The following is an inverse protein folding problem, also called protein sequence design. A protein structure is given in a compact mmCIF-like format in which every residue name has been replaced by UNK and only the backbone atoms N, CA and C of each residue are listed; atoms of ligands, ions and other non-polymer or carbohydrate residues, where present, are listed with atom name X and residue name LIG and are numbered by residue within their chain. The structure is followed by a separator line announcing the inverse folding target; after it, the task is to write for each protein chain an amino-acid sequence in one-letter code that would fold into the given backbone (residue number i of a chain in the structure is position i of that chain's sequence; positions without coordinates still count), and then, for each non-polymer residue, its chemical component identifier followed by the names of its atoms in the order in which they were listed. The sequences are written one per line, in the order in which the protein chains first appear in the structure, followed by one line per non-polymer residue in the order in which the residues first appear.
data_IF_528643251693
#
_entry.id   IF_528643251693
#
_cell.length_a   1.000
_cell.length_b   1.000
_cell.length_c   1.000
_cell.angle_alpha   90.00
_cell.angle_beta   90.00
_cell.angle_gamma   90.00
#
_symmetry.space_group_name_H-M   'P 1'
#
loop_
_entity.id
_entity.type
_entity.pdbx_description
1 polymer ?
#
# COMPACT_ATOMS: atom_id res chain seq x y z
N UNK A 1 -19.47 -1.67 22.93
CA UNK A 1 -19.51 -0.85 23.40
C UNK A 1 -20.86 -0.99 22.29
N UNK A 2 -21.82 -0.29 23.08
CA UNK A 2 -23.36 -0.17 22.20
C UNK A 2 -22.77 1.35 21.73
N UNK A 3 -23.73 1.63 20.22
CA UNK A 3 -23.46 2.96 20.10
C UNK A 3 -25.22 3.69 20.67
N UNK A 4 -24.94 4.89 21.28
CA UNK A 4 -26.15 5.13 22.11
C UNK A 4 -26.77 6.08 21.36
N UNK A 5 -28.12 6.54 20.85
CA UNK A 5 -28.85 7.16 19.86
C UNK A 5 -28.75 8.48 20.64
N UNK A 6 -28.54 9.31 20.23
CA UNK A 6 -29.30 10.80 20.42
C UNK A 6 -30.74 10.62 20.87
N UNK A 7 -31.03 11.48 22.02
CA UNK A 7 -32.88 11.19 22.34
C UNK A 7 -33.62 11.61 21.37
N UNK A 8 -34.72 11.13 21.97
CA UNK A 8 -35.61 11.61 20.87
C UNK A 8 -35.50 13.38 20.66
N UNK A 9 -35.57 14.10 22.01
CA UNK A 9 -35.58 15.36 22.15
C UNK A 9 -34.78 16.55 21.35
N UNK A 10 -33.23 15.50 21.01
CA UNK A 10 -32.27 15.89 20.09
C UNK A 10 -32.65 15.56 18.56
N UNK A 11 -33.18 14.20 18.20
CA UNK A 11 -33.40 14.25 16.90
C UNK A 11 -34.71 15.12 16.22
N UNK A 12 -35.69 15.57 17.36
CA UNK A 12 -36.97 16.35 16.89
C UNK A 12 -36.11 17.81 16.74
N UNK A 13 -35.21 18.01 17.19
CA UNK A 13 -34.65 19.43 16.80
C UNK A 13 -33.39 19.90 16.07
N UNK A 14 -33.07 18.22 15.42
CA UNK A 14 -32.54 18.81 14.31
C UNK A 14 -32.82 19.63 13.08
N UNK A 15 -31.74 20.28 12.83
CA UNK A 15 -32.29 21.13 11.34
C UNK A 15 -31.13 20.73 10.18
N UNK A 16 -30.33 20.58 10.23
CA UNK A 16 -28.78 20.47 9.75
C UNK A 16 -27.84 20.04 10.48
N UNK A 17 -27.00 18.82 9.18
CA UNK A 17 -26.12 18.24 9.35
C UNK A 17 -24.89 19.08 9.54
N UNK A 18 -24.05 19.12 10.90
CA UNK A 18 -22.94 20.08 10.57
C UNK A 18 -21.78 19.42 10.06
N UNK A 19 -21.81 18.31 9.31
CA UNK A 19 -20.49 17.98 9.17
C UNK A 19 -20.92 18.13 7.23
N UNK A 20 -22.26 17.11 6.92
CA UNK A 20 -22.43 16.94 5.35
C UNK A 20 -23.33 18.28 4.99
N UNK A 21 -23.59 19.68 5.92
CA UNK A 21 -24.65 20.58 5.73
C UNK A 21 -25.79 20.29 4.91
N UNK A 22 -26.52 19.12 5.48
CA UNK A 22 -27.65 18.33 4.97
C UNK A 22 -29.34 18.55 5.81
N UNK A 23 -29.86 19.43 5.34
CA UNK A 23 -30.83 19.60 6.04
C UNK A 23 -31.50 18.11 6.61
N UNK A 24 -32.18 18.12 7.67
CA UNK A 24 -33.14 17.16 8.45
C UNK A 24 -34.40 17.47 7.63
N UNK A 25 -35.49 16.57 7.54
CA UNK A 25 -36.88 16.99 6.81
C UNK A 25 -37.82 17.43 8.61
N UNK A 26 -37.85 18.80 7.99
CA UNK A 26 -38.64 18.97 8.92
C UNK A 26 -40.09 19.11 9.48
N UNK A 27 -40.31 18.42 10.90
CA UNK A 27 -41.69 17.94 11.09
C UNK A 27 -43.04 18.68 10.92
N UNK A 28 -43.78 17.92 10.81
CA UNK A 28 -45.40 18.35 9.91
C UNK A 28 -44.85 19.06 7.97
N UNK A 29 -43.43 18.73 7.80
CA UNK A 29 -43.55 19.49 6.55
C UNK A 29 -44.75 18.27 5.39
N UNK A 30 -45.07 18.98 4.21
CA UNK A 30 -46.22 18.30 3.02
C UNK A 30 -45.85 18.68 1.89
N UNK A 31 -45.76 17.50 0.74
CA UNK A 31 -45.84 16.44 0.68
C UNK A 31 -44.29 15.94 1.58
N UNK A 32 -44.64 14.88 2.52
CA UNK A 32 -44.13 13.78 3.19
C UNK A 32 -43.26 13.00 2.11
N UNK A 33 -43.41 12.64 1.09
CA UNK A 33 -42.77 11.93 0.10
C UNK A 33 -41.64 11.85 -0.53
N UNK A 34 -42.50 13.51 -0.68
CA UNK A 34 -41.08 14.57 -1.50
C UNK A 34 -40.43 14.66 -0.74
N UNK A 35 -39.75 14.85 0.65
CA UNK A 35 -38.78 14.90 1.82
C UNK A 35 -37.93 13.59 1.93
N UNK A 36 -38.71 12.22 2.37
CA UNK A 36 -38.69 11.12 2.05
C UNK A 36 -37.79 10.78 1.10
N UNK A 37 -38.31 11.23 0.15
CA UNK A 37 -37.32 10.14 -1.53
C UNK A 37 -36.17 11.49 -1.76
N UNK A 38 -36.08 12.68 -1.03
CA UNK A 38 -35.03 13.27 -1.03
C UNK A 38 -33.73 12.98 0.07
N UNK A 39 -33.98 12.32 1.50
CA UNK A 39 -33.38 12.07 2.31
C UNK A 39 -33.17 10.49 1.18
N UNK A 40 -33.86 9.83 1.11
CA UNK A 40 -33.19 8.33 0.45
C UNK A 40 -32.11 8.84 -0.75
N UNK A 41 -32.59 9.75 -1.47
CA UNK A 41 -31.40 9.82 -2.71
C UNK A 41 -30.68 10.46 -2.41
N UNK A 42 -30.55 11.09 -0.87
CA UNK A 42 -28.96 11.43 -0.86
C UNK A 42 -28.29 9.85 0.24
N UNK A 43 -28.79 9.32 1.21
CA UNK A 43 -28.38 8.49 1.51
C UNK A 43 -27.66 7.22 0.52
N UNK A 44 -28.56 7.00 -0.49
CA UNK A 44 -28.15 6.37 -1.51
C UNK A 44 -27.06 6.91 -2.13
N UNK A 45 -26.54 8.31 -2.90
CA UNK A 45 -25.50 9.11 -3.11
C UNK A 45 -24.14 8.64 -2.11
N UNK A 46 -24.35 8.56 -1.24
CA UNK A 46 -23.49 8.60 0.09
C UNK A 46 -22.91 7.05 0.04
N UNK A 47 -24.13 6.08 -0.02
CA UNK A 47 -23.97 4.70 0.26
C UNK A 47 -23.18 4.04 -1.26
N UNK A 48 -23.25 4.80 -1.91
CA UNK A 48 -23.52 4.32 -3.66
C UNK A 48 -21.34 4.09 -3.72
N UNK A 49 -20.74 4.93 -3.12
CA UNK A 49 -19.18 4.86 -2.98
C UNK A 49 -19.26 4.12 -2.69
N UNK A 50 -19.33 3.35 -1.61
CA UNK A 50 -19.29 2.13 -0.56
C UNK A 50 -19.36 1.04 -1.28
N UNK A 51 -20.24 1.08 -2.17
CA UNK A 51 -20.83 0.09 -3.31
C UNK A 51 -19.67 0.01 -4.62
N UNK A 52 -18.71 1.06 -4.42
CA UNK A 52 -18.16 0.86 -5.87
C UNK A 52 -17.54 -0.38 -5.60
N UNK A 53 -17.00 -1.01 -7.14
CA UNK A 53 -16.47 -2.04 -7.01
C UNK A 53 -16.62 -3.55 -6.57
N UNK A 54 -18.50 -3.33 -5.36
CA UNK A 54 -18.44 -4.40 -4.75
C UNK A 54 -19.08 -6.16 -5.66
N UNK A 55 -17.84 -6.77 -5.21
CA UNK A 55 -18.82 -8.24 -5.61
C UNK A 55 -19.87 -8.60 -5.56
N UNK A 56 -20.95 -9.07 -6.22
CA UNK A 56 -22.07 -9.07 -5.36
C UNK A 56 -22.39 -10.82 -6.37
N UNK A 57 -23.41 -11.81 -5.59
CA UNK A 57 -23.65 -12.90 -6.15
C UNK A 57 -25.18 -12.81 -7.20
N UNK A 58 -24.97 -13.52 -8.26
CA UNK A 58 -25.85 -13.00 -9.78
C UNK A 58 -26.63 -14.73 -9.11
N UNK A 59 -26.70 -15.88 -8.68
CA UNK A 59 -27.05 -16.64 -8.42
C UNK A 59 -26.07 -18.07 -8.94
N UNK A 60 -26.45 -19.34 -8.91
CA UNK A 60 -25.85 -20.36 -8.89
C UNK A 60 -23.93 -19.74 -8.70
N UNK A 61 -23.02 -20.50 -9.58
CA UNK A 61 -21.81 -20.25 -9.90
C UNK A 61 -21.51 -18.73 -10.17
N UNK A 62 -22.49 -17.58 -10.60
CA UNK A 62 -22.05 -16.44 -11.36
C UNK A 62 -22.00 -15.16 -10.14
N UNK A 63 -21.06 -14.73 -10.37
CA UNK A 63 -20.65 -13.02 -9.95
C UNK A 63 -20.73 -12.13 -10.82
N UNK A 64 -21.50 -10.84 -10.34
CA UNK A 64 -21.21 -9.71 -10.73
C UNK A 64 -20.24 -8.35 -9.56
N UNK A 65 -19.79 -7.44 -10.69
CA UNK A 65 -19.56 -6.37 -10.06
C UNK A 65 -19.62 -5.26 -10.34
N UNK A 66 -20.05 -4.50 -9.47
CA UNK A 66 -19.94 -3.03 -9.61
C UNK A 66 -19.35 -2.07 -10.07
N UNK A 67 -19.68 -1.22 -11.26
CA UNK A 67 -18.66 -0.41 -11.56
C UNK A 67 -18.34 0.91 -10.57
N UNK A 68 -17.10 1.36 -10.83
CA UNK A 68 -16.63 1.94 -9.69
C UNK A 68 -14.95 2.83 -10.13
N UNK A 69 -13.98 3.10 -9.29
CA UNK A 69 -12.87 3.57 -10.08
C UNK A 69 -11.82 3.31 -9.10
N UNK A 70 -10.18 3.48 -9.40
CA UNK A 70 -9.12 3.27 -8.13
C UNK A 70 -8.16 3.94 -9.21
N UNK A 71 -7.49 4.83 -7.84
CA UNK A 71 -6.30 5.12 -8.50
C UNK A 71 -4.95 4.09 -8.71
N UNK A 72 -4.24 3.88 -9.61
CA UNK A 72 -2.95 3.46 -9.86
C UNK A 72 -1.96 4.32 -9.87
N UNK A 73 -0.83 4.80 -8.94
CA UNK A 73 -0.34 5.28 -8.94
C UNK A 73 -0.99 7.21 -9.19
N UNK A 74 -0.56 8.19 -10.14
CA UNK A 74 -1.28 8.91 -10.84
C UNK A 74 -2.32 8.73 -11.79
N UNK A 75 -2.91 7.75 -11.99
CA UNK A 75 -3.67 7.64 -13.20
C UNK A 75 -5.07 7.14 -12.54
N UNK A 76 -6.13 7.70 -12.68
CA UNK A 76 -7.34 7.07 -12.19
C UNK A 76 -8.18 6.06 -13.58
N UNK A 77 -8.32 5.06 -12.65
CA UNK A 77 -8.91 3.65 -13.95
C UNK A 77 -9.84 3.90 -13.52
N UNK A 78 -10.95 3.66 -14.56
CA UNK A 78 -12.64 3.54 -14.52
C UNK A 78 -13.13 1.70 -15.07
N UNK A 79 -13.90 1.75 -13.94
CA UNK A 79 -14.18 -0.10 -13.80
C UNK A 79 -16.03 0.42 -14.37
N UNK A 80 -16.64 -0.38 -15.39
CA UNK A 80 -17.63 -0.47 -15.98
C UNK A 80 -18.85 -1.30 -14.74
N UNK A 81 -17.92 -1.94 -14.69
CA UNK A 81 -18.77 -3.01 -13.87
C UNK A 81 -19.21 -4.34 -14.94
N UNK A 82 -19.14 -5.61 -14.18
CA UNK A 82 -19.33 -6.50 -15.56
C UNK A 82 -20.98 -7.67 -14.74
N UNK A 83 -21.17 -8.55 -14.97
CA UNK A 83 -22.71 -9.57 -14.56
C UNK A 83 -21.83 -10.54 -15.48
N UNK A 84 -22.39 -11.88 -15.32
CA UNK A 84 -22.42 -13.49 -15.62
C UNK A 84 -21.02 -13.86 -15.71
N UNK A 85 -19.77 -13.32 -14.82
CA UNK A 85 -18.71 -14.17 -14.38
C UNK A 85 -19.06 -14.90 -13.71
N UNK A 86 -18.97 -16.48 -14.44
CA UNK A 86 -18.90 -17.60 -13.93
C UNK A 86 -17.69 -18.52 -13.09
N UNK A 87 -17.52 -18.62 -11.95
CA UNK A 87 -16.62 -19.16 -10.92
C UNK A 87 -16.55 -20.88 -10.98
N UNK A 88 -15.13 -21.16 -10.71
CA UNK A 88 -15.33 -22.50 -10.83
C UNK A 88 -16.01 -23.40 -9.27
N UNK A 89 -16.51 -24.23 -9.70
CA UNK A 89 -17.46 -25.02 -8.30
C UNK A 89 -16.46 -25.89 -7.82
N UNK A 90 -16.65 -25.83 -6.59
CA UNK A 90 -16.14 -26.86 -5.17
C UNK A 90 -14.82 -25.91 -4.79
N UNK A 91 -14.78 -24.56 -4.95
CA UNK A 91 -13.22 -24.15 -4.44
C UNK A 91 -13.74 -22.90 -3.24
N UNK A 92 -12.42 -23.55 -2.23
CA UNK A 92 -12.41 -23.02 -0.88
C UNK A 92 -12.43 -21.15 -1.27
N UNK A 93 -11.20 -21.23 -2.16
CA UNK A 93 -11.24 -19.72 -2.40
C UNK A 93 -10.69 -19.24 -3.98
N UNK A 94 -11.47 -18.69 -4.69
CA UNK A 94 -11.37 -17.88 -5.33
C UNK A 94 -11.36 -16.27 -5.17
N UNK A 95 -9.99 -15.80 -5.56
CA UNK A 95 -9.78 -14.65 -5.87
C UNK A 95 -9.85 -13.54 -6.73
N UNK A 96 -11.22 -12.65 -6.20
CA UNK A 96 -11.07 -12.05 -7.60
C UNK A 96 -10.51 -10.11 -7.56
N UNK A 97 -9.99 -9.63 -8.64
CA UNK A 97 -9.22 -8.43 -8.62
C UNK A 97 -9.58 -7.83 -10.03
N UNK A 98 -9.35 -6.27 -9.83
CA UNK A 98 -9.05 -5.78 -11.09
C UNK A 98 -7.63 -5.67 -11.44
N UNK A 99 -7.21 -6.01 -12.72
CA UNK A 99 -5.73 -5.83 -12.62
C UNK A 99 -5.43 -4.28 -13.28
N UNK A 100 -4.08 -3.92 -13.32
CA UNK A 100 -3.55 -2.74 -13.51
C UNK A 100 -4.07 -2.17 -14.92
N UNK A 101 -5.01 -2.36 -15.87
CA UNK A 101 -5.73 -1.74 -16.61
C UNK A 101 -7.11 -1.71 -16.55
N UNK A 102 -7.47 -2.49 -15.35
CA UNK A 102 -8.82 -2.30 -14.99
C UNK A 102 -9.47 -3.29 -15.32
N UNK A 103 -9.19 -4.58 -15.59
CA UNK A 103 -9.57 -6.29 -16.21
C UNK A 103 -10.20 -6.80 -14.73
N UNK A 104 -11.00 -7.24 -14.83
CA UNK A 104 -11.82 -8.20 -14.49
C UNK A 104 -10.70 -9.46 -14.60
N UNK A 105 -10.46 -10.18 -13.12
CA UNK A 105 -9.70 -11.23 -13.11
C UNK A 105 -10.13 -12.22 -12.18
N UNK A 106 -10.35 -13.36 -12.32
CA UNK A 106 -11.03 -14.46 -11.45
C UNK A 106 -9.88 -15.29 -11.47
N UNK A 107 -9.14 -15.74 -10.28
CA UNK A 107 -8.40 -16.78 -10.31
C UNK A 107 -7.90 -17.55 -8.92
N UNK A 108 -7.42 -19.24 -9.03
CA UNK A 108 -8.09 -20.21 -8.46
C UNK A 108 -6.42 -20.27 -7.49
N UNK A 109 -5.81 -19.10 -7.62
CA UNK A 109 -4.56 -18.98 -6.55
C UNK A 109 -4.45 -19.57 -5.85
N UNK A 110 -3.77 -19.81 -4.27
CA UNK A 110 -3.51 -20.28 -2.82
C UNK A 110 -3.82 -18.89 -2.16
N UNK A 111 -3.55 -17.56 -2.83
CA UNK A 111 -3.56 -16.07 -2.52
C UNK A 111 -3.78 -15.00 -3.79
N UNK A 112 -4.18 -13.86 -3.34
CA UNK A 112 -3.87 -12.88 -4.13
C UNK A 112 -2.49 -12.52 -4.76
N UNK A 113 -1.98 -12.28 -5.89
CA UNK A 113 -0.62 -12.50 -6.34
C UNK A 113 -0.19 -10.84 -5.49
N UNK A 114 1.26 -10.95 -5.72
CA UNK A 114 1.97 -9.46 -5.21
C UNK A 114 1.87 -8.32 -5.87
N UNK A 115 1.33 -7.66 -4.78
CA UNK A 115 1.18 -6.16 -5.59
C UNK A 115 2.21 -5.38 -6.31
N UNK A 116 3.53 -5.83 -5.98
CA UNK A 116 5.03 -5.21 -6.32
C UNK A 116 5.09 -5.91 -7.50
N UNK A 117 4.75 -7.26 -7.55
CA UNK A 117 5.41 -8.10 -9.11
C UNK A 117 4.23 -7.55 -10.30
N UNK A 118 2.72 -7.65 -9.41
CA UNK A 118 1.85 -7.54 -10.43
C UNK A 118 0.73 -6.57 -9.55
N UNK A 119 0.82 -5.29 -10.58
CA UNK A 119 0.08 -4.17 -9.53
C UNK A 119 -1.69 -4.65 -9.54
N UNK A 120 -2.67 -4.35 -9.04
CA UNK A 120 -3.84 -5.16 -8.86
C UNK A 120 -4.67 -4.25 -7.83
N UNK A 121 -6.36 -4.05 -7.94
CA UNK A 121 -6.76 -4.04 -6.43
C UNK A 121 -7.87 -5.41 -6.01
N UNK A 122 -7.91 -5.31 -5.18
CA UNK A 122 -8.37 -6.90 -4.23
C UNK A 122 -10.60 -6.35 -4.21
N UNK A 123 -10.62 -7.14 -4.69
CA UNK A 123 -12.25 -7.10 -4.84
C UNK A 123 -12.88 -8.22 -3.71
N UNK A 124 -12.92 -9.33 -3.91
CA UNK A 124 -13.13 -10.28 -2.87
C UNK A 124 -12.66 -11.59 -2.77
N UNK A 125 -12.40 -12.34 -1.88
CA UNK A 125 -12.80 -13.97 -1.96
C UNK A 125 -13.92 -14.48 -2.16
N UNK A 126 -14.30 -15.67 -2.68
CA UNK A 126 -15.32 -16.60 -2.87
C UNK A 126 -15.57 -17.43 -2.88
N UNK A 127 -16.19 -18.16 -1.85
CA UNK A 127 -16.22 -20.17 -1.90
C UNK A 127 -17.20 -20.60 -2.66
N UNK A 128 -16.93 -21.52 -3.14
CA UNK A 128 -18.68 -21.86 -3.98
C UNK A 128 -18.65 -23.41 -3.96
N UNK A 129 -19.45 -23.86 -3.83
CA UNK A 129 -20.12 -25.64 -3.40
C UNK A 129 -21.25 -25.87 -3.96
N UNK A 130 -21.07 -27.52 -4.46
CA UNK A 130 -21.97 -28.02 -4.89
C UNK A 130 -23.09 -27.11 -6.61
N UNK A 131 -22.33 -26.51 -7.04
CA UNK A 131 -22.67 -25.68 -8.01
C UNK A 131 -23.22 -24.19 -7.33
N UNK A 132 -22.92 -23.84 -6.57
CA UNK A 132 -23.63 -22.33 -5.75
C UNK A 132 -22.56 -21.90 -5.13
N UNK A 133 -22.78 -20.62 -4.51
CA UNK A 133 -22.07 -19.24 -4.23
C UNK A 133 -22.11 -19.69 -2.81
N UNK A 134 -21.25 -20.43 -1.76
CA UNK A 134 -21.15 -20.25 -0.27
C UNK A 134 -21.17 -18.75 0.46
N UNK A 135 -19.94 -18.32 -0.15
CA UNK A 135 -19.35 -16.83 0.79
C UNK A 135 -18.55 -16.33 -0.55
N UNK A 136 -19.41 -14.47 -0.04
CA UNK A 136 -18.26 -13.52 -1.04
C UNK A 136 -17.52 -13.22 0.13
N UNK A 137 -16.28 -12.81 0.57
CA UNK A 137 -15.89 -12.15 1.78
C UNK A 137 -15.04 -11.16 0.92
N UNK A 138 -15.25 -9.79 1.37
CA UNK A 138 -15.31 -8.37 0.66
C UNK A 138 -13.40 -8.31 1.02
N UNK A 139 -12.86 -7.67 0.06
CA UNK A 139 -11.26 -7.62 0.42
C UNK A 139 -11.53 -5.71 0.02
N UNK A 140 -11.78 -5.14 -0.27
CA UNK A 140 -11.91 -3.70 -0.47
C UNK A 140 -11.16 -2.85 0.43
N UNK A 141 -11.78 -3.33 1.82
CA UNK A 141 -11.21 -2.53 2.29
C UNK A 141 -9.94 -2.31 3.00
N UNK A 142 -8.86 -3.46 2.34
CA UNK A 142 -7.43 -3.08 2.56
C UNK A 142 -7.24 -1.51 1.26
N UNK A 143 -8.13 -1.39 0.42
CA UNK A 143 -7.85 -0.42 -0.68
C UNK A 143 -7.98 1.21 0.32
N UNK A 144 -9.15 1.03 0.86
CA UNK A 144 -10.20 2.42 1.04
C UNK A 144 -9.45 3.34 1.58
N UNK A 145 -8.40 3.09 2.57
CA UNK A 145 -7.91 4.01 2.68
C UNK A 145 -6.27 3.87 2.34
N UNK A 146 -5.82 4.83 1.68
CA UNK A 146 -4.15 5.25 1.50
C UNK A 146 -4.18 5.98 2.44
N UNK A 147 -3.95 5.79 3.51
CA UNK A 147 -2.47 6.79 4.04
C UNK A 147 -1.66 7.06 3.32
N UNK A 148 -0.94 7.72 2.69
CA UNK A 148 0.11 7.97 2.02
C UNK A 148 1.08 8.16 2.97
N UNK A 149 1.85 7.10 3.33
CA UNK A 149 3.16 7.45 4.56
C UNK A 149 3.79 8.70 4.16
N UNK A 150 3.36 9.64 3.21
CA UNK A 150 3.89 10.82 3.23
C UNK A 150 2.78 12.19 3.64
N UNK A 151 1.59 12.25 3.86
CA UNK A 151 1.13 12.78 4.51
C UNK A 151 1.12 13.57 6.37
N UNK A 152 1.93 12.60 6.47
CA UNK A 152 2.84 13.40 8.01
C UNK A 152 4.06 12.41 7.58
N UNK A 153 5.23 13.62 7.66
CA UNK A 153 6.97 13.33 7.55
C UNK A 153 7.08 11.90 7.57
N UNK A 154 7.66 10.82 6.75
CA UNK A 154 7.85 9.58 7.53
C UNK A 154 9.08 9.51 8.52
N UNK A 155 8.70 9.00 9.73
CA UNK A 155 10.03 8.72 10.48
C UNK A 155 10.23 7.38 9.43
N UNK A 156 11.84 7.61 9.05
CA UNK A 156 12.35 6.73 8.53
C UNK A 156 12.78 5.91 9.91
N UNK A 157 12.33 4.43 9.36
CA UNK A 157 12.73 3.08 10.32
C UNK A 157 14.60 3.31 10.51
N UNK A 158 14.98 3.58 11.92
CA UNK A 158 16.53 3.64 11.90
C UNK A 158 16.84 1.99 12.69
N UNK A 159 17.36 1.52 11.60
CA UNK A 159 18.32 0.17 12.50
C UNK A 159 19.33 0.36 13.15
N UNK A 160 20.17 -0.32 13.97
CA UNK A 160 21.40 -0.16 14.51
C UNK A 160 21.98 -1.52 14.61
N UNK A 161 23.03 -2.13 13.83
CA UNK A 161 23.51 -2.96 13.54
C UNK A 161 24.78 -3.34 14.08
N UNK A 162 25.29 -4.63 14.96
CA UNK A 162 25.93 -4.54 15.58
C UNK A 162 27.01 -6.05 15.23
N UNK A 163 26.71 -6.39 14.14
CA UNK A 163 27.19 -7.43 13.14
C UNK A 163 26.82 -7.16 12.09
N UNK A 164 27.55 -7.85 11.16
CA UNK A 164 27.23 -7.89 9.47
C UNK A 164 25.90 -8.29 9.39
N UNK A 165 24.88 -7.81 8.29
CA UNK A 165 24.04 -7.98 7.78
C UNK A 165 23.61 -7.75 6.02
N UNK A 166 22.50 -8.48 5.48
CA UNK A 166 22.14 -8.37 4.76
C UNK A 166 21.25 -7.75 4.12
N UNK A 167 20.93 -6.81 3.38
CA UNK A 167 19.38 -5.69 3.63
C UNK A 167 18.96 -5.87 2.07
N UNK A 168 16.95 -5.95 2.38
CA UNK A 168 15.99 -7.03 1.40
C UNK A 168 16.00 -5.84 0.91
N UNK A 169 15.24 -5.85 -0.50
CA UNK A 169 14.18 -4.42 -0.97
C UNK A 169 13.29 -3.78 -0.38
N UNK A 170 12.62 -4.83 0.86
CA UNK A 170 11.22 -4.21 1.58
C UNK A 170 11.99 -3.28 2.66
N UNK A 171 13.26 -3.19 2.93
CA UNK A 171 13.99 -2.02 3.75
C UNK A 171 14.35 -0.78 3.20
N UNK A 172 13.33 -0.56 1.60
CA UNK A 172 14.17 0.63 1.03
C UNK A 172 13.52 1.76 1.72
N UNK A 173 14.24 2.63 1.73
CA UNK A 173 14.12 3.97 2.41
C UNK A 173 14.08 4.09 3.81
N UNK A 174 14.65 3.27 4.70
CA UNK A 174 15.30 3.17 5.76
C UNK A 174 16.24 3.44 6.34
N UNK A 175 17.04 4.18 7.42
CA UNK A 175 18.80 4.67 7.88
C UNK A 175 18.72 2.66 8.79
N UNK A 176 19.93 2.63 8.35
CA UNK A 176 20.86 1.57 8.55
C UNK A 176 22.04 2.71 9.50
N UNK A 177 22.59 1.87 10.81
CA UNK A 177 23.66 2.49 11.66
C UNK A 177 24.37 1.14 12.25
N UNK A 178 25.68 1.61 12.64
CA UNK A 178 26.40 0.55 13.54
C UNK A 178 26.30 1.03 15.04
N UNK A 179 25.44 1.62 15.26
CA UNK A 179 25.23 1.86 17.16
C UNK A 179 25.23 0.88 17.85
N UNK A 180 26.29 0.77 18.70
CA UNK A 180 26.44 -0.49 19.08
C UNK A 180 27.69 -1.53 19.08
N UNK A 181 27.82 -1.52 17.81
CA UNK A 181 29.15 -2.15 17.38
C UNK A 181 30.35 -2.61 18.02
N UNK A 182 31.34 -3.25 18.34
CA UNK A 182 32.06 -3.16 19.09
C UNK A 182 33.51 -3.73 18.27
N UNK A 183 33.36 -3.45 16.59
CA UNK A 183 34.08 -4.47 15.38
C UNK A 183 33.19 -3.72 14.49
N UNK A 184 34.35 -4.21 13.12
CA UNK A 184 33.42 -3.80 11.56
C UNK A 184 32.50 -4.31 11.53
N UNK A 185 31.69 -3.44 10.91
CA UNK A 185 30.11 -3.64 10.33
C UNK A 185 30.09 -3.93 8.78
N UNK A 186 29.34 -4.79 8.16
CA UNK A 186 29.26 -4.49 6.62
C UNK A 186 28.08 -5.10 6.28
N UNK A 187 27.26 -4.23 5.76
CA UNK A 187 26.08 -4.17 5.47
C UNK A 187 25.67 -4.53 3.73
N UNK A 188 25.71 -5.74 3.21
CA UNK A 188 25.02 -5.92 2.29
C UNK A 188 24.04 -5.14 1.04
N UNK A 189 23.75 -4.57 0.03
CA UNK A 189 22.46 -3.98 -0.84
C UNK A 189 22.41 -5.23 -1.19
N UNK A 190 20.79 -5.19 -1.68
CA UNK A 190 20.13 -6.04 -2.09
C UNK A 190 20.12 -5.95 -3.54
N UNK A 191 20.76 -7.06 -4.54
CA UNK A 191 21.40 -7.65 -5.19
C UNK A 191 20.43 -7.60 -6.62
N UNK A 192 20.46 -7.04 -7.86
CA UNK A 192 19.09 -5.97 -8.59
C UNK A 192 17.93 -5.47 -8.09
N UNK A 193 18.34 -4.30 -7.27
CA UNK A 193 17.60 -3.48 -7.27
C UNK A 193 16.73 -2.89 -7.72
N UNK A 194 15.69 -2.76 -7.87
CA UNK A 194 14.68 -1.79 -8.86
C UNK A 194 15.10 -0.06 -9.09
N UNK A 195 14.84 -0.07 -9.68
CA UNK A 195 15.41 1.99 -10.18
C UNK A 195 14.86 2.61 -9.41
N UNK A 196 15.89 3.37 -8.18
CA UNK A 196 14.77 4.45 -7.06
C UNK A 196 14.70 3.70 -5.89
N UNK A 197 15.34 2.25 -5.68
CA UNK A 197 15.23 1.94 -4.10
C UNK A 197 16.22 2.41 -3.45
N UNK A 198 16.10 2.82 -2.27
CA UNK A 198 16.97 3.98 -1.41
C UNK A 198 17.96 3.30 0.00
N UNK A 199 18.71 3.68 0.27
CA UNK A 199 18.92 3.48 1.95
C UNK A 199 19.94 4.36 2.10
N UNK A 200 19.47 5.07 3.28
CA UNK A 200 20.76 5.65 4.18
C UNK A 200 22.16 4.77 5.25
N UNK A 201 22.59 5.41 5.33
CA UNK A 201 23.98 4.52 6.11
C UNK A 201 24.63 5.69 6.88
N UNK A 202 24.64 5.55 8.51
CA UNK A 202 25.13 6.38 9.10
C UNK A 202 26.07 6.20 10.32
N UNK A 203 27.19 6.42 10.28
CA UNK A 203 28.51 5.87 11.30
C UNK A 203 27.80 6.47 13.22
N UNK A 204 27.81 6.02 13.77
CA UNK A 204 27.14 5.73 15.24
C UNK A 204 28.04 5.48 16.52
N UNK A 205 28.70 4.43 15.93
CA UNK A 205 29.96 4.02 16.81
C UNK A 205 31.69 3.94 16.12
N UNK A 206 32.48 4.35 16.72
CA UNK A 206 33.33 4.66 16.17
C UNK A 206 34.01 3.55 15.83
N UNK A 207 33.50 2.68 14.76
CA UNK A 207 34.04 1.10 13.64
C UNK A 207 34.14 1.29 12.58
N UNK A 208 34.28 0.71 11.28
CA UNK A 208 34.45 0.90 10.20
C UNK A 208 32.78 0.10 9.81
N UNK A 209 32.23 1.00 9.44
CA UNK A 209 30.72 0.74 8.78
C UNK A 209 31.07 0.40 7.27
N UNK A 210 30.55 -1.16 6.58
CA UNK A 210 30.99 -1.52 5.09
C UNK A 210 29.40 -1.27 4.51
N UNK A 211 29.49 -0.70 3.46
CA UNK A 211 28.43 -1.10 2.44
C UNK A 211 29.15 -1.51 1.46
N UNK A 212 28.68 -2.89 1.17
CA UNK A 212 28.95 -3.86 0.06
C UNK A 212 28.00 -3.64 -0.92
N UNK A 213 28.18 -3.68 -2.20
CA UNK A 213 27.31 -3.59 -3.34
C UNK A 213 26.28 -4.84 -3.74
N UNK A 214 27.96 -6.42 -3.61
CA UNK A 214 27.36 -7.14 -4.14
C UNK A 214 28.22 -7.44 -4.80
N UNK A 215 27.37 -7.56 -5.74
CA UNK A 215 28.11 -7.85 -8.00
C UNK A 215 28.33 -6.53 -8.28
N UNK A 216 27.55 -5.30 -7.76
CA UNK A 216 27.23 -4.90 -8.62
C UNK A 216 28.38 -2.98 -8.12
N UNK A 217 28.13 -2.19 -8.78
CA UNK A 217 29.11 -0.51 -8.84
C UNK A 217 28.30 0.15 -8.08
N UNK A 218 29.08 0.99 -7.04
CA UNK A 218 28.39 2.15 -6.18
C UNK A 218 29.33 3.05 -6.77
N UNK A 219 28.43 3.86 -7.71
CA UNK A 219 29.04 5.08 -8.79
C UNK A 219 29.22 6.17 -7.45
N UNK A 220 30.46 6.64 -6.98
CA UNK A 220 30.68 7.54 -6.09
C UNK A 220 32.30 8.17 -6.31
N UNK A 221 32.58 9.36 -6.15
CA UNK A 221 33.04 10.47 -6.30
C UNK A 221 34.92 9.39 -5.67
N UNK A 222 34.67 8.48 -4.55
CA UNK A 222 36.04 8.02 -4.14
C UNK A 222 36.20 6.81 -4.65
N UNK A 223 35.70 6.24 -5.99
CA UNK A 223 35.41 5.09 -6.51
C UNK A 223 34.48 4.53 -7.10
N UNK A 224 34.19 3.22 -7.61
CA UNK A 224 33.42 3.26 -8.72
C UNK A 224 33.74 1.66 -9.54
N UNK A 225 34.37 1.29 -8.60
CA UNK A 225 35.01 -0.71 -8.99
C UNK A 225 33.81 -1.04 -9.01
N UNK A 226 33.42 -2.48 -9.35
CA UNK A 226 32.69 -3.03 -9.16
C UNK A 226 32.92 -3.92 -8.09
N UNK A 227 32.22 -4.66 -7.09
CA UNK A 227 32.42 -5.45 -6.20
C UNK A 227 33.42 -4.59 -4.74
N UNK A 228 33.29 -3.77 -5.03
CA UNK A 228 33.89 -3.20 -4.02
C UNK A 228 33.14 -2.10 -3.13
N UNK A 229 32.97 -2.64 -1.78
CA UNK A 229 32.31 -1.93 -0.88
C UNK A 229 32.88 -0.16 -0.69
N UNK A 230 32.06 0.59 -0.14
CA UNK A 230 32.41 2.20 0.45
C UNK A 230 32.23 1.60 2.04
N UNK A 231 33.45 2.67 2.78
CA UNK A 231 33.71 2.31 4.26
C UNK A 231 33.84 4.07 4.80
N UNK A 232 33.59 3.76 5.82
CA UNK A 232 33.78 4.93 6.91
C UNK A 232 33.43 4.57 8.37
N UNK A 233 34.16 5.31 9.90
CA UNK A 233 34.58 4.73 10.18
C UNK A 233 34.33 5.94 11.67
N UNK A 234 34.24 7.31 10.72
CA UNK A 234 33.78 8.57 11.80
C UNK A 234 32.24 8.47 12.20
N UNK A 235 32.21 9.04 13.96
CA UNK A 235 30.75 9.42 13.93
C UNK A 235 30.26 10.21 13.56
N UNK A 236 28.73 10.28 13.02
CA UNK A 236 28.06 11.17 12.08
C UNK A 236 28.56 11.13 10.34
N UNK A 237 29.19 10.69 10.23
CA UNK A 237 29.55 10.47 8.55
C UNK A 237 28.20 9.90 8.12
N UNK A 238 27.66 9.82 6.98
CA UNK A 238 26.50 9.67 6.35
C UNK A 238 26.46 9.94 4.73
N UNK A 239 26.11 8.45 4.31
CA UNK A 239 25.54 8.84 2.79
C UNK A 239 24.38 7.76 2.35
N UNK A 240 23.72 8.27 1.16
CA UNK A 240 23.01 8.11 0.65
C UNK A 240 23.05 7.33 -1.10
N UNK A 241 22.21 5.77 -0.64
CA UNK A 241 22.27 5.75 -2.30
C UNK A 241 21.07 5.04 -2.65
N UNK A 242 20.93 5.69 -4.04
CA UNK A 242 19.92 5.08 -4.99
C UNK A 242 19.95 4.33 -6.13
N UNK A 243 19.37 3.30 -6.08
CA UNK A 243 19.34 2.23 -7.52
C UNK A 243 19.44 2.52 -8.70
N UNK A 244 20.23 2.63 -9.91
CA UNK A 244 19.88 2.93 -11.11
C UNK A 244 19.27 2.43 -12.01
N UNK A 245 18.44 2.46 -13.25
CA UNK A 245 18.13 1.47 -14.08
C UNK A 245 19.34 -0.01 -14.50
N UNK A 246 20.27 0.35 -14.03
CA UNK A 246 21.63 -0.94 -14.83
C UNK A 246 21.50 -1.99 -12.95
N UNK A 247 20.85 -1.28 -12.31
CA UNK A 247 21.26 -2.22 -11.23
C UNK A 247 22.06 -1.79 -10.18
N UNK A 248 23.21 -0.49 -10.69
CA UNK A 248 24.25 -0.29 -10.01
C UNK A 248 23.53 0.94 -8.82
N UNK A 249 24.38 0.96 -7.97
CA UNK A 249 24.25 2.17 -6.92
C UNK A 249 23.86 3.45 -7.07
N UNK A 250 24.24 4.64 -6.95
CA UNK A 250 24.22 6.45 -7.31
C UNK A 250 24.43 6.98 -5.87
N UNK A 251 25.55 7.15 -5.35
CA UNK A 251 25.62 8.77 -4.32
C UNK A 251 24.87 9.76 -4.67
N UNK A 252 23.78 10.00 -3.74
CA UNK A 252 23.05 11.02 -4.21
C UNK A 252 23.02 12.35 -3.25
N UNK A 253 23.69 11.56 -2.15
CA UNK A 253 23.98 12.60 -0.70
C UNK A 253 25.05 11.96 0.00
N UNK A 254 26.14 12.59 0.16
CA UNK A 254 27.55 12.50 0.95
C UNK A 254 27.45 13.67 2.47
N UNK A 255 28.21 12.90 3.23
CA UNK A 255 28.85 14.16 4.36
C UNK A 255 29.66 13.17 4.94
N UNK A 256 31.07 13.61 5.07
CA UNK A 256 32.21 13.14 5.56
C UNK A 256 32.89 12.45 4.58
N UNK A 257 34.12 11.51 5.27
CA UNK A 257 35.16 10.64 4.52
C UNK A 257 33.85 8.96 4.40
N UNK A 258 33.78 9.00 3.03
CA UNK A 258 33.70 7.66 2.16
C UNK A 258 34.50 7.36 1.39
N UNK A 259 35.77 6.28 1.59
CA UNK A 259 36.61 5.67 0.54
C UNK A 259 35.91 4.16 -0.02
N UNK A 260 36.55 4.15 -1.23
CA UNK A 260 36.33 2.60 -1.38
C UNK A 260 37.42 1.88 -1.14
N UNK A 261 36.75 0.74 -0.77
CA UNK A 261 38.01 -0.24 -0.88
C UNK A 261 39.50 -0.31 -0.92
N UNK A 262 40.21 -0.21 -0.53
CA UNK A 262 42.04 -0.40 -1.15
C UNK A 262 42.01 -1.78 -2.52
#
# INVERSE_FOLDING_TARGET
MAEVYPSDNELLNLQTDGETGVEYIPTGTSPYYLQFRKLLYRLLLAARRANDLRVYDEGGLDIGVKGGKFWLGTELINYNGSTGNTLADDRENIYVYLDSSGNLVVNEYSSFPSMDTTPHIRLATVSTSSGDIDLITDCRVGHNFVVPYEAGGVKKEVEAHTSDDTLTLWESGSIHTNLGASGTVTLTLPASAPEGTTFVFAVQAAYELRVDPGNATIRDDSGQTADKYKVADAIGECITFAADSNGDWATVAKHGTWTEEP
#
